data_IF_668930486639
#
_entry.id   IF_668930486639
#
_cell.length_a   1.000
_cell.length_b   1.000
_cell.length_c   1.000
_cell.angle_alpha   90.00
_cell.angle_beta   90.00
_cell.angle_gamma   90.00
#
_symmetry.space_group_name_H-M   'P 1'
#
loop_
_entity.id
_entity.type
_entity.pdbx_description
1 polymer ?
#
# COMPACT_ATOMS: atom_id res chain seq x y z
N UNK A 1 -54.87 60.19 49.79
CA UNK A 1 -55.67 60.74 48.63
C UNK A 1 -55.19 60.23 47.59
N UNK A 2 -55.49 59.41 46.30
CA UNK A 2 -54.63 59.16 45.12
C UNK A 2 -55.29 57.77 44.81
N UNK A 3 -56.06 57.64 44.07
CA UNK A 3 -57.08 56.96 43.32
C UNK A 3 -56.58 56.24 42.18
N UNK A 4 -55.91 55.37 41.50
CA UNK A 4 -55.70 55.04 39.88
C UNK A 4 -56.28 54.19 39.75
N UNK A 5 -57.19 54.58 39.20
CA UNK A 5 -58.64 53.94 38.62
C UNK A 5 -57.64 52.85 36.81
N UNK A 6 -58.44 51.60 36.53
CA UNK A 6 -58.20 50.64 35.86
C UNK A 6 -58.68 51.70 34.20
N UNK A 7 -58.07 51.04 33.47
CA UNK A 7 -58.27 51.40 31.65
C UNK A 7 -57.91 49.55 31.31
N UNK A 8 -58.92 49.75 30.44
CA UNK A 8 -59.29 48.13 29.51
C UNK A 8 -58.46 48.05 28.54
N UNK A 9 -58.08 46.63 28.57
CA UNK A 9 -57.81 45.52 27.73
C UNK A 9 -58.36 45.62 25.39
N UNK A 10 -57.63 45.98 24.82
CA UNK A 10 -57.99 45.84 23.90
C UNK A 10 -57.97 44.60 23.21
N UNK A 11 -58.92 44.28 21.67
CA UNK A 11 -59.56 43.06 21.66
C UNK A 11 -58.71 41.99 21.08
N UNK A 12 -59.39 40.53 21.11
CA UNK A 12 -58.72 39.78 20.22
C UNK A 12 -58.50 40.01 19.06
N UNK A 13 -57.53 39.73 17.91
CA UNK A 13 -57.82 39.81 16.62
C UNK A 13 -57.53 38.19 16.34
N UNK A 14 -58.47 37.35 15.89
CA UNK A 14 -58.51 36.55 15.27
C UNK A 14 -57.73 36.33 13.97
N UNK A 15 -56.50 35.43 13.82
CA UNK A 15 -55.25 35.06 13.01
C UNK A 15 -56.13 33.98 12.69
N UNK A 16 -56.93 33.63 11.94
CA UNK A 16 -57.50 32.61 11.04
C UNK A 16 -56.10 31.53 10.29
N UNK A 17 -56.29 30.48 10.72
CA UNK A 17 -55.36 29.26 10.42
C UNK A 17 -55.20 29.55 8.39
N UNK A 18 -54.14 29.78 7.91
CA UNK A 18 -53.59 29.51 7.00
C UNK A 18 -52.56 28.69 7.42
N UNK A 19 -53.06 27.20 6.41
CA UNK A 19 -52.63 25.79 6.61
C UNK A 19 -51.86 26.07 5.61
N UNK A 20 -50.22 26.59 6.09
CA UNK A 20 -49.19 26.43 5.50
C UNK A 20 -48.84 24.97 5.44
N UNK A 21 -49.01 24.00 4.09
CA UNK A 21 -48.99 22.70 3.57
C UNK A 21 -47.72 22.26 4.37
N UNK A 22 -48.03 21.53 5.07
CA UNK A 22 -46.63 20.30 6.14
C UNK A 22 -46.07 19.90 5.13
N UNK A 23 -45.14 20.29 3.84
CA UNK A 23 -44.69 19.81 2.59
C UNK A 23 -44.12 20.85 2.36
N UNK A 24 -43.28 21.62 2.84
CA UNK A 24 -42.41 22.34 2.32
C UNK A 24 -41.08 22.66 3.33
N UNK A 25 -41.22 21.33 4.44
CA UNK A 25 -39.96 21.12 5.13
C UNK A 25 -39.36 19.80 4.49
N UNK A 26 -38.75 20.59 3.06
CA UNK A 26 -37.93 20.00 1.95
C UNK A 26 -36.55 19.38 2.83
N UNK A 27 -36.37 18.09 3.32
CA UNK A 27 -35.29 17.64 3.75
C UNK A 27 -33.63 18.28 3.17
N UNK A 28 -33.30 19.44 4.78
CA UNK A 28 -32.30 19.92 4.46
C UNK A 28 -31.14 18.39 4.83
N UNK A 29 -30.08 18.20 3.71
CA UNK A 29 -29.30 17.23 4.30
C UNK A 29 -28.39 17.52 5.42
N UNK A 30 -28.62 16.53 6.27
CA UNK A 30 -27.65 16.92 7.75
C UNK A 30 -26.52 16.65 7.63
N UNK A 31 -25.48 17.28 8.64
CA UNK A 31 -24.34 17.57 7.89
C UNK A 31 -23.63 15.77 7.76
N UNK A 32 -22.69 16.07 6.70
CA UNK A 32 -22.59 14.95 6.02
C UNK A 32 -21.90 14.07 6.68
N UNK A 33 -21.88 12.70 7.02
CA UNK A 33 -21.45 11.60 7.77
C UNK A 33 -20.24 11.00 7.42
N UNK A 34 -19.46 10.82 8.58
CA UNK A 34 -17.68 10.41 8.35
C UNK A 34 -17.49 9.70 6.84
N UNK A 35 -18.39 8.48 6.28
CA UNK A 35 -18.46 7.98 5.06
C UNK A 35 -18.34 9.51 3.49
N UNK A 36 -19.75 9.65 4.02
CA UNK A 36 -19.62 10.90 2.69
C UNK A 36 -18.41 12.03 2.33
N UNK A 37 -18.23 12.34 3.51
CA UNK A 37 -16.66 13.17 3.98
C UNK A 37 -15.76 12.79 3.83
N UNK A 38 -15.53 11.45 3.47
CA UNK A 38 -14.21 10.76 2.69
C UNK A 38 -14.45 10.69 1.00
N UNK A 39 -15.48 10.60 0.57
CA UNK A 39 -16.15 10.10 -0.47
C UNK A 39 -15.97 11.81 -1.39
N UNK A 40 -16.55 12.51 -0.64
CA UNK A 40 -16.26 14.45 -0.89
C UNK A 40 -14.87 14.45 -1.32
N UNK A 41 -14.43 14.22 -0.08
CA UNK A 41 -12.73 14.49 -0.09
C UNK A 41 -12.00 13.89 -1.55
N UNK A 42 -12.33 12.17 -1.93
CA UNK A 42 -11.93 11.52 -2.53
C UNK A 42 -12.08 12.20 -4.17
N UNK A 43 -13.65 12.22 -4.34
CA UNK A 43 -14.27 13.00 -6.03
C UNK A 43 -13.51 14.61 -5.79
N UNK A 44 -13.19 15.24 -4.72
CA UNK A 44 -12.67 16.81 -4.75
C UNK A 44 -11.01 16.16 -5.44
N UNK A 45 -10.67 15.57 -5.06
CA UNK A 45 -9.24 14.92 -5.55
C UNK A 45 -8.86 14.29 -7.27
N UNK A 46 -10.19 13.50 -7.90
CA UNK A 46 -10.09 13.06 -8.28
C UNK A 46 -10.14 13.15 -10.28
N UNK A 47 -9.62 14.69 -9.96
CA UNK A 47 -9.38 15.22 -11.23
C UNK A 47 -7.96 16.03 -11.92
N UNK A 48 -7.13 15.18 -10.77
CA UNK A 48 -5.55 15.22 -11.32
C UNK A 48 -4.34 15.21 -10.55
N UNK A 49 -3.33 15.33 -11.07
CA UNK A 49 -2.63 15.36 -9.88
C UNK A 49 -1.94 16.79 -9.72
N UNK A 50 -2.19 16.45 -7.82
CA UNK A 50 -2.05 17.02 -7.19
C UNK A 50 -1.07 17.09 -6.43
N UNK A 51 -0.30 18.76 -6.23
CA UNK A 51 0.84 18.83 -5.33
C UNK A 51 0.66 18.86 -3.74
N UNK A 52 -0.90 18.30 -3.34
CA UNK A 52 -1.45 19.07 -2.06
C UNK A 52 -1.12 17.72 -1.40
N UNK A 53 -0.31 17.41 -0.30
CA UNK A 53 -0.20 16.10 0.67
C UNK A 53 -1.40 15.08 0.72
N UNK A 54 -2.10 13.65 0.77
CA UNK A 54 -3.37 12.96 1.09
C UNK A 54 -3.09 13.78 2.54
N UNK A 55 -4.74 13.93 2.92
CA UNK A 55 -4.76 13.62 5.00
C UNK A 55 -5.24 12.69 5.59
N UNK A 56 -4.66 11.76 6.47
CA UNK A 56 -4.61 10.52 6.97
C UNK A 56 -6.17 10.30 7.55
N UNK A 57 -6.65 11.47 7.52
CA UNK A 57 -7.89 11.12 8.64
C UNK A 57 -8.83 10.49 7.37
N UNK A 58 -8.87 10.55 6.35
CA UNK A 58 -9.79 10.41 5.07
C UNK A 58 -9.35 9.03 4.41
N UNK A 59 -7.99 8.06 5.02
CA UNK A 59 -8.38 7.11 5.08
C UNK A 59 -7.62 5.72 5.59
N UNK A 60 -8.04 6.18 7.04
CA UNK A 60 -8.14 5.42 7.90
C UNK A 60 -9.27 3.82 7.90
N UNK A 61 -7.78 2.80 8.00
CA UNK A 61 -8.47 1.65 7.72
C UNK A 61 -8.56 0.98 9.37
N UNK A 62 -9.40 -0.11 9.47
CA UNK A 62 -8.77 -0.60 10.79
C UNK A 62 -7.62 -1.59 10.38
N UNK A 63 -6.53 -1.48 11.32
CA UNK A 63 -5.25 -2.09 11.41
C UNK A 63 -5.49 -4.02 11.15
N UNK A 64 -6.28 -4.44 11.75
CA UNK A 64 -6.49 -6.11 11.19
C UNK A 64 -7.23 -5.82 10.02
N UNK A 65 -6.22 -5.74 9.56
CA UNK A 65 -6.82 -6.76 7.65
C UNK A 65 -6.97 -8.31 8.20
N UNK A 66 -8.07 -9.24 7.29
CA UNK A 66 -7.89 -10.62 7.65
C UNK A 66 -7.17 -10.89 6.52
N UNK A 67 -5.88 -11.29 6.98
CA UNK A 67 -4.71 -11.64 5.84
C UNK A 67 -5.00 -13.19 5.36
N UNK A 68 -6.00 -13.80 5.05
CA UNK A 68 -6.89 -14.53 4.75
C UNK A 68 -8.26 -14.37 4.09
N UNK A 69 -8.75 -13.07 3.84
CA UNK A 69 -9.77 -12.52 2.98
C UNK A 69 -9.21 -12.19 1.67
N UNK A 70 -8.53 -12.56 0.69
CA UNK A 70 -7.83 -12.38 -0.20
C UNK A 70 -8.64 -11.84 -1.44
N UNK A 71 -9.63 -12.20 -1.38
CA UNK A 71 -10.85 -12.41 -2.78
C UNK A 71 -10.53 -11.15 -3.93
N UNK A 72 -9.87 -10.18 -3.38
CA UNK A 72 -9.42 -9.58 -4.75
C UNK A 72 -7.87 -8.73 -4.77
N UNK A 73 -6.81 -9.82 -4.22
CA UNK A 73 -5.53 -9.22 -4.57
C UNK A 73 -4.85 -10.23 -5.49
N UNK A 74 -4.44 -9.28 -6.80
CA UNK A 74 -4.00 -10.03 -8.13
C UNK A 74 -2.39 -10.10 -7.74
N UNK A 75 -1.75 -11.33 -8.07
CA UNK A 75 -0.51 -11.40 -7.98
C UNK A 75 0.02 -11.92 -9.15
N UNK A 76 1.48 -11.36 -9.52
CA UNK A 76 2.09 -11.64 -10.77
C UNK A 76 2.16 -12.66 -10.84
N UNK A 77 2.17 -14.06 -12.23
CA UNK A 77 2.54 -15.66 -12.61
C UNK A 77 3.66 -15.61 -11.92
N UNK A 78 4.98 -14.69 -12.03
CA UNK A 78 6.09 -14.99 -11.70
C UNK A 78 6.69 -13.81 -11.57
N UNK A 79 7.78 -13.40 -11.26
CA UNK A 79 8.43 -11.82 -11.01
C UNK A 79 8.47 -11.47 -12.38
N UNK A 80 8.82 -12.42 -13.49
CA UNK A 80 9.00 -11.77 -14.95
C UNK A 80 7.71 -11.26 -15.18
N UNK A 81 6.34 -11.28 -14.78
CA UNK A 81 5.42 -10.73 -15.08
C UNK A 81 5.01 -10.02 -14.26
N UNK A 82 5.74 -8.95 -13.47
CA UNK A 82 5.27 -8.04 -12.52
C UNK A 82 5.75 -6.68 -13.42
N UNK A 83 4.84 -6.02 -13.88
CA UNK A 83 5.24 -4.28 -14.62
C UNK A 83 5.59 -3.10 -13.77
N UNK A 84 6.37 -3.46 -13.09
CA UNK A 84 7.32 -2.36 -12.65
C UNK A 84 6.90 -0.97 -13.37
N UNK A 85 7.04 -0.65 -14.18
CA UNK A 85 7.37 0.11 -15.20
C UNK A 85 6.36 1.03 -14.80
N UNK A 86 4.79 0.61 -14.63
CA UNK A 86 3.68 1.31 -13.89
C UNK A 86 4.49 2.28 -12.51
N UNK A 87 4.98 1.68 -11.58
CA UNK A 87 5.16 2.05 -10.35
C UNK A 87 6.31 3.17 -10.39
N UNK A 88 7.74 3.09 -11.03
CA UNK A 88 9.05 3.39 -11.49
C UNK A 88 9.00 4.24 -12.92
N UNK A 89 7.69 5.30 -13.17
CA UNK A 89 7.65 5.72 -14.59
C UNK A 89 9.41 6.26 -15.03
N UNK A 90 10.23 6.53 -14.32
CA UNK A 90 11.33 7.44 -14.81
C UNK A 90 12.62 6.41 -14.69
N UNK A 91 12.21 5.24 -14.50
CA UNK A 91 13.20 4.06 -14.79
C UNK A 91 12.70 3.32 -15.61
N UNK A 92 11.62 2.71 -16.29
CA UNK A 92 11.45 2.41 -17.50
C UNK A 92 11.94 2.87 -18.18
N UNK A 93 12.51 1.97 -19.31
CA UNK A 93 13.06 1.69 -20.50
C UNK A 93 12.24 1.98 -21.54
N UNK A 94 12.53 3.15 -22.91
CA UNK A 94 11.67 3.75 -23.62
C UNK A 94 11.02 2.75 -24.68
N UNK A 95 10.14 3.26 -24.71
CA UNK A 95 9.09 2.54 -25.86
C UNK A 95 9.84 2.09 -27.01
N UNK A 96 10.60 1.07 -27.50
CA UNK A 96 11.01 0.85 -29.00
C UNK A 96 9.80 0.92 -29.25
N UNK A 97 9.81 2.21 -30.56
CA UNK A 97 9.01 2.58 -32.12
C UNK A 97 9.39 1.54 -32.76
N UNK A 98 8.65 0.33 -32.77
CA UNK A 98 8.45 -0.74 -34.12
C UNK A 98 8.21 0.11 -35.50
N UNK A 99 9.75 0.65 -36.31
CA UNK A 99 9.72 0.97 -37.44
C UNK A 99 9.62 -0.34 -38.08
N UNK A 100 8.07 -0.45 -38.24
CA UNK A 100 7.64 -0.71 -39.43
C UNK A 100 7.94 -0.35 -40.86
N UNK A 101 9.29 -1.34 -41.37
CA UNK A 101 9.33 -1.20 -42.69
C UNK A 101 8.58 -1.89 -43.58
N UNK A 102 7.67 -1.28 -44.00
CA UNK A 102 6.47 -2.20 -45.17
C UNK A 102 7.14 -2.86 -46.19
N UNK A 103 7.63 -3.90 -46.00
CA UNK A 103 7.48 -4.97 -46.63
C UNK A 103 6.61 -5.51 -47.22
N UNK A 104 5.92 -5.59 -48.63
CA UNK A 104 4.52 -5.64 -48.95
C UNK A 104 5.40 -7.68 -49.59
N UNK A 105 4.44 -8.41 -49.15
CA UNK A 105 4.48 -9.78 -50.04
C UNK A 105 2.89 -10.52 -49.28
N UNK A 106 1.99 -9.79 -50.01
CA UNK A 106 1.04 -10.92 -50.95
C UNK A 106 0.98 -12.16 -50.54
N UNK A 107 -0.57 -12.50 -50.66
CA UNK A 107 -1.03 -13.84 -50.39
C UNK A 107 -0.35 -14.96 -49.66
N UNK A 108 -1.35 -15.44 -49.02
CA UNK A 108 -3.30 -15.69 -49.69
C UNK A 108 -4.10 -16.79 -48.85
N UNK A 109 -4.98 -16.24 -48.91
CA UNK A 109 -6.61 -16.87 -48.22
C UNK A 109 -6.72 -18.57 -47.99
N UNK A 110 -7.02 -18.63 -46.66
CA UNK A 110 -7.54 -20.03 -46.77
C UNK A 110 -8.79 -19.72 -45.64
N UNK A 111 -10.08 -19.89 -46.86
CA UNK A 111 -11.18 -19.82 -45.64
C UNK A 111 -11.48 -21.75 -45.23
N UNK A 112 -11.55 -21.36 -44.01
CA UNK A 112 -12.20 -23.13 -43.61
C UNK A 112 -13.58 -22.40 -42.56
N UNK A 113 -14.51 -23.25 -42.97
CA UNK A 113 -16.10 -22.66 -42.43
C UNK A 113 -16.40 -23.36 -41.15
N UNK A 114 -17.62 -22.24 -40.87
CA UNK A 114 -18.02 -22.43 -39.54
C UNK A 114 -19.09 -23.84 -39.73
N UNK A 115 -18.85 -24.34 -38.51
CA UNK A 115 -20.00 -25.35 -38.31
C UNK A 115 -20.71 -24.68 -36.40
N UNK A 116 -22.46 -24.78 -37.27
CA UNK A 116 -23.23 -24.35 -36.37
C UNK A 116 -23.54 -25.58 -35.45
N UNK A 117 -23.54 -25.42 -34.02
CA UNK A 117 -24.94 -26.75 -33.76
C UNK A 117 -25.01 -25.09 -32.78
N UNK A 118 -26.53 -24.97 -32.88
CA UNK A 118 -26.77 -24.82 -31.16
C UNK A 118 -27.24 -25.78 -30.87
N UNK A 119 -27.62 -25.28 -29.47
CA UNK A 119 -28.14 -25.62 -28.55
C UNK A 119 -28.61 -24.98 -27.11
N UNK A 120 -29.50 -24.80 -26.68
CA UNK A 120 -29.61 -24.39 -24.80
C UNK A 120 -29.34 -23.62 -24.20
N UNK A 121 -30.28 -22.13 -23.71
CA UNK A 121 -30.54 -20.99 -22.99
C UNK A 121 -29.87 -22.07 -21.50
N UNK A 122 -29.53 -21.21 -20.61
CA UNK A 122 -30.20 -20.73 -19.04
C UNK A 122 -28.67 -19.09 -18.67
N UNK A 123 -29.47 -18.81 -18.02
CA UNK A 123 -29.54 -17.34 -18.10
C UNK A 123 -28.42 -17.07 -16.02
N UNK A 124 -28.33 -15.41 -16.42
CA UNK A 124 -27.73 -15.12 -15.20
C UNK A 124 -26.09 -15.04 -14.31
N UNK A 125 -25.96 -13.29 -14.26
CA UNK A 125 -25.04 -13.30 -13.48
C UNK A 125 -23.43 -12.75 -13.80
N UNK A 126 -22.86 -11.50 -13.46
CA UNK A 126 -22.48 -11.36 -13.47
C UNK A 126 -20.71 -10.80 -14.44
N UNK A 127 -20.89 -9.36 -14.71
CA UNK A 127 -19.43 -8.95 -15.71
C UNK A 127 -18.79 -9.33 -14.71
N UNK A 128 -17.85 -10.42 -14.02
CA UNK A 128 -16.09 -10.26 -14.03
C UNK A 128 -15.27 -9.76 -15.19
N UNK A 129 -14.74 -8.51 -15.17
CA UNK A 129 -13.73 -8.18 -16.19
C UNK A 129 -12.62 -9.16 -15.84
N UNK A 130 -12.54 -9.86 -16.75
CA UNK A 130 -11.50 -11.31 -16.48
C UNK A 130 -10.11 -10.15 -17.07
N UNK A 131 -9.20 -9.86 -16.34
CA UNK A 131 -8.18 -9.52 -16.94
C UNK A 131 -7.47 -10.20 -18.06
N UNK A 132 -7.91 -9.86 -19.09
CA UNK A 132 -6.91 -10.47 -19.81
C UNK A 132 -5.08 -10.46 -19.75
N UNK A 133 -4.50 -11.51 -19.70
CA UNK A 133 -3.08 -11.08 -19.49
C UNK A 133 -2.49 -11.19 -20.40
N UNK A 134 -1.62 -9.70 -20.30
CA UNK A 134 -1.00 -8.70 -21.17
C UNK A 134 0.03 -10.50 -21.46
N UNK A 135 0.45 -10.20 -22.52
CA UNK A 135 1.63 -10.67 -22.94
C UNK A 135 2.73 -10.51 -22.35
N UNK A 136 4.11 -10.96 -21.70
CA UNK A 136 5.19 -10.42 -21.24
C UNK A 136 5.89 -9.75 -22.25
N UNK A 137 5.37 -10.11 -23.32
CA UNK A 137 6.28 -8.82 -24.10
C UNK A 137 5.63 -7.75 -24.68
N UNK A 138 4.84 -7.46 -23.67
CA UNK A 138 4.75 -6.36 -24.00
C UNK A 138 4.77 -5.10 -22.64
N UNK A 139 5.39 -5.90 -21.35
CA UNK A 139 5.63 -4.72 -20.79
C UNK A 139 6.86 -4.50 -20.52
N UNK A 140 7.12 -2.94 -20.33
CA UNK A 140 8.34 -2.50 -20.37
C UNK A 140 9.30 -2.42 -19.06
N UNK A 141 10.36 -3.04 -19.86
CA UNK A 141 11.41 -3.19 -18.42
C UNK A 141 11.73 -2.09 -17.66
N UNK A 142 12.53 -2.34 -16.61
CA UNK A 142 13.54 -1.53 -15.91
C UNK A 142 15.16 -1.56 -15.83
N UNK A 143 15.09 -0.33 -16.20
CA UNK A 143 16.59 -0.15 -15.77
C UNK A 143 17.39 -0.61 -15.01
N UNK A 144 17.03 -0.66 -13.63
CA UNK A 144 17.31 -1.09 -12.65
C UNK A 144 16.04 -2.15 -11.84
N UNK A 145 16.24 -3.15 -11.04
CA UNK A 145 15.53 -4.02 -9.53
C UNK A 145 14.87 -3.26 -9.00
N UNK A 146 13.90 -3.67 -8.27
CA UNK A 146 13.38 -3.40 -7.09
C UNK A 146 14.45 -4.12 -6.18
N UNK A 147 15.13 -3.36 -5.11
CA UNK A 147 16.48 -3.97 -4.10
C UNK A 147 15.62 -3.54 -2.77
N UNK A 148 14.65 -2.89 -2.37
CA UNK A 148 14.27 -2.62 -1.01
C UNK A 148 12.71 -3.01 -0.69
N UNK A 149 12.76 -3.45 -0.04
CA UNK A 149 11.26 -3.97 0.49
C UNK A 149 10.87 -3.44 1.66
N UNK A 150 9.70 -2.77 2.42
CA UNK A 150 8.93 -2.29 3.47
C UNK A 150 8.35 -3.22 3.38
N UNK A 151 7.92 -4.39 4.09
CA UNK A 151 7.02 -4.71 4.53
C UNK A 151 5.83 -4.15 5.48
N UNK A 152 4.72 -4.43 5.01
CA UNK A 152 3.65 -3.53 5.99
C UNK A 152 4.13 -2.20 5.94
N UNK A 153 4.22 -1.14 4.96
CA UNK A 153 4.83 0.05 5.66
C UNK A 153 3.65 1.12 5.85
N UNK A 154 2.56 0.95 6.16
CA UNK A 154 1.74 1.31 6.58
C UNK A 154 1.34 2.56 6.08
N UNK A 155 1.62 4.02 6.42
CA UNK A 155 1.43 5.54 5.98
C UNK A 155 2.48 5.38 4.90
N UNK A 156 3.62 5.12 4.88
CA UNK A 156 4.85 5.18 4.15
C UNK A 156 5.67 5.61 4.33
N UNK A 157 5.85 6.40 5.57
CA UNK A 157 7.10 7.23 6.40
C UNK A 157 8.18 6.67 5.95
N UNK A 158 8.41 5.49 6.35
CA UNK A 158 9.95 4.64 5.74
C UNK A 158 10.52 5.14 4.50
N UNK A 159 9.61 4.46 3.85
CA UNK A 159 10.08 4.99 2.49
C UNK A 159 10.36 6.20 1.47
N UNK A 160 9.62 6.89 2.60
CA UNK A 160 9.11 8.73 2.02
C UNK A 160 10.81 9.44 2.72
N UNK A 161 11.58 9.07 3.57
CA UNK A 161 12.41 9.18 4.46
C UNK A 161 13.61 8.64 3.86
N UNK A 162 13.23 7.44 3.61
CA UNK A 162 15.23 6.95 2.95
C UNK A 162 14.77 7.07 1.27
N UNK A 163 13.49 7.73 0.60
CA UNK A 163 13.94 8.01 -0.82
C UNK A 163 14.83 9.12 -1.01
N UNK A 164 15.31 10.15 -0.45
CA UNK A 164 15.79 11.33 -0.72
C UNK A 164 17.77 10.43 -0.16
N UNK A 165 18.02 9.67 0.35
CA UNK A 165 19.20 9.02 1.02
C UNK A 165 19.44 7.75 0.29
N UNK A 166 18.55 7.45 -0.18
CA UNK A 166 18.95 6.42 -1.28
C UNK A 166 18.61 6.29 -2.68
N UNK A 167 19.11 7.83 -3.56
CA UNK A 167 18.11 8.47 -4.69
C UNK A 167 18.34 7.08 -6.05
N UNK A 168 19.55 6.29 -5.46
CA UNK A 168 19.61 5.35 -6.64
C UNK A 168 19.56 3.61 -6.58
N UNK A 169 18.74 3.58 -5.60
CA UNK A 169 17.87 2.61 -5.23
C UNK A 169 16.32 2.47 -5.33
N UNK A 170 15.68 1.55 -5.81
CA UNK A 170 14.27 1.32 -6.02
C UNK A 170 13.81 0.60 -3.99
N UNK A 171 12.97 1.49 -4.14
CA UNK A 171 12.08 0.96 -3.26
C UNK A 171 10.88 0.71 -3.10
N UNK A 172 10.05 -0.26 -2.56
CA UNK A 172 8.69 -1.01 -2.50
C UNK A 172 8.21 -0.94 -1.25
N UNK A 173 6.97 -0.17 -0.80
CA UNK A 173 6.19 -0.28 0.39
C UNK A 173 5.32 -1.69 -0.42
N UNK A 174 5.15 -2.55 0.62
CA UNK A 174 3.98 -3.80 0.55
C UNK A 174 2.78 -3.33 1.50
N UNK A 175 1.98 -2.82 1.17
CA UNK A 175 0.51 -2.78 2.62
C UNK A 175 -0.36 -3.44 1.74
N UNK A 176 -1.45 -4.30 2.83
CA UNK A 176 -2.26 -5.18 2.68
C UNK A 176 -3.76 -4.35 2.27
N UNK A 177 -3.88 -3.01 3.17
CA UNK A 177 -4.80 -2.40 3.20
C UNK A 177 -5.11 -1.02 2.27
N UNK A 178 -6.32 -1.61 1.30
CA UNK A 178 -6.44 -0.49 -0.06
C UNK A 178 -6.13 0.85 0.61
N UNK A 179 -6.95 1.61 1.60
CA UNK A 179 -7.29 2.99 1.85
C UNK A 179 -5.69 3.10 2.27
N UNK A 180 -4.54 2.91 3.08
CA UNK A 180 -3.73 3.33 3.36
C UNK A 180 -2.47 3.06 2.16
N UNK A 181 -3.04 1.72 1.05
CA UNK A 181 -1.91 1.69 0.44
C UNK A 181 -2.14 3.11 -0.98
N UNK A 182 -3.91 3.34 -1.07
CA UNK A 182 -4.12 4.24 -1.74
C UNK A 182 -3.31 6.19 -1.19
N UNK A 183 -3.67 5.93 0.12
CA UNK A 183 -2.68 7.24 0.67
C UNK A 183 -1.38 6.97 0.62
N UNK A 184 -0.31 5.91 0.45
CA UNK A 184 0.77 6.38 0.03
C UNK A 184 1.30 6.50 -1.23
N UNK A 185 0.06 6.05 -1.95
CA UNK A 185 0.39 6.00 -3.63
C UNK A 185 0.47 7.51 -3.63
N UNK A 186 -1.01 8.22 -3.46
CA UNK A 186 -0.73 9.66 -3.67
C UNK A 186 -0.20 10.58 -2.72
N UNK A 187 0.65 10.32 -1.53
CA UNK A 187 1.53 10.76 -1.27
C UNK A 187 2.52 11.05 -1.80
N UNK A 188 3.21 9.65 -2.14
CA UNK A 188 4.47 9.65 -3.25
C UNK A 188 4.35 10.22 -4.75
N UNK A 189 2.89 10.32 -4.92
CA UNK A 189 2.83 10.87 -6.11
C UNK A 189 2.69 12.95 -6.36
N UNK A 190 2.38 13.23 -4.88
CA UNK A 190 2.85 14.20 -4.44
C UNK A 190 3.95 14.88 -4.55
N UNK A 191 4.48 14.21 -3.88
CA UNK A 191 6.34 14.95 -3.12
C UNK A 191 7.16 14.31 -5.13
N UNK A 192 6.77 13.59 -5.86
CA UNK A 192 7.30 13.82 -6.65
C UNK A 192 6.89 14.99 -7.59
N UNK A 193 6.11 15.44 -7.59
CA UNK A 193 5.35 16.39 -8.03
C UNK A 193 6.31 18.11 -8.09
N UNK A 194 6.31 17.96 -6.11
CA UNK A 194 6.74 19.42 -5.70
C UNK A 194 8.10 18.86 -5.52
N UNK A 195 8.58 17.84 -5.91
CA UNK A 195 9.88 18.08 -6.34
C UNK A 195 10.60 17.57 -7.71
N UNK A 196 9.55 17.52 -8.74
CA UNK A 196 10.13 17.41 -10.47
C UNK A 196 11.47 17.79 -10.92
N UNK A 197 11.85 18.83 -10.37
CA UNK A 197 13.15 19.25 -10.77
C UNK A 197 14.12 19.27 -10.21
N UNK A 198 13.98 18.53 -9.03
CA UNK A 198 15.25 17.72 -8.32
C UNK A 198 15.09 16.10 -8.57
N UNK A 199 14.01 15.69 -9.34
CA UNK A 199 14.19 14.35 -9.68
C UNK A 199 13.73 13.72 -8.45
N UNK A 200 13.59 13.55 -7.13
CA UNK A 200 13.12 13.33 -6.08
C UNK A 200 11.99 12.40 -6.09
N UNK A 201 11.86 11.55 -4.91
CA UNK A 201 11.19 10.38 -4.96
C UNK A 201 10.43 9.60 -6.34
N UNK A 202 11.34 9.56 -7.45
CA UNK A 202 10.99 8.89 -8.60
C UNK A 202 11.43 7.43 -7.87
N UNK A 203 12.04 6.89 -7.18
CA UNK A 203 12.50 6.11 -6.59
C UNK A 203 11.88 4.97 -5.38
N UNK A 204 11.01 5.66 -5.29
CA UNK A 204 9.69 5.12 -4.04
C UNK A 204 8.61 4.56 -5.00
N UNK A 205 7.85 3.41 -4.53
CA UNK A 205 6.73 3.34 -4.66
C UNK A 205 5.59 2.45 -3.68
N UNK A 206 4.65 2.41 -3.64
CA UNK A 206 3.83 0.99 -2.91
C UNK A 206 3.08 0.20 -3.69
N UNK A 207 2.39 -0.88 -3.08
CA UNK A 207 1.95 -2.05 -3.70
C UNK A 207 0.83 -2.59 -2.74
N UNK A 208 0.00 -2.85 -3.12
CA UNK A 208 -1.09 -3.58 -2.12
C UNK A 208 -1.00 -5.27 -2.68
N UNK A 209 -0.28 -6.05 -1.69
CA UNK A 209 0.06 -7.06 -1.29
C UNK A 209 0.32 -7.93 0.20
N UNK A 210 -0.01 -8.59 -0.21
CA UNK A 210 -0.24 -9.72 1.34
C UNK A 210 1.17 -10.48 1.13
N UNK A 211 2.16 -9.31 2.21
CA UNK A 211 3.55 -10.21 2.04
C UNK A 211 3.90 -11.48 2.49
N UNK A 212 2.96 -12.04 3.17
CA UNK A 212 2.46 -13.19 4.09
C UNK A 212 2.40 -14.88 2.87
N UNK A 213 1.92 -14.26 1.76
CA UNK A 213 1.48 -14.79 0.47
C UNK A 213 1.99 -14.21 -0.86
N UNK A 214 3.39 -15.57 -1.58
CA UNK A 214 3.88 -15.29 -2.47
C UNK A 214 4.47 -14.01 -2.43
N UNK A 215 5.52 -13.78 -1.84
CA UNK A 215 6.60 -12.66 -1.85
C UNK A 215 7.33 -13.01 -3.15
N UNK A 216 8.09 -14.67 -3.18
CA UNK A 216 8.98 -15.26 -4.68
C UNK A 216 7.72 -14.51 -5.70
N UNK A 217 6.70 -14.89 -5.59
CA UNK A 217 5.83 -13.98 -7.16
C UNK A 217 6.31 -12.23 -7.23
N UNK A 218 6.64 -12.12 -6.89
CA UNK A 218 7.05 -10.56 -6.74
C UNK A 218 8.61 -10.05 -7.40
N UNK A 219 9.06 -11.13 -6.43
CA UNK A 219 10.79 -10.74 -6.43
C UNK A 219 11.95 -12.08 -7.09
N UNK A 220 12.75 -11.69 -7.52
CA UNK A 220 13.66 -13.07 -8.34
C UNK A 220 14.23 -13.44 -7.02
N UNK A 221 14.87 -14.65 -7.08
CA UNK A 221 16.03 -14.88 -5.95
C UNK A 221 17.33 -13.73 -6.04
N UNK A 222 17.85 -13.73 -4.79
CA UNK A 222 18.49 -12.81 -4.72
C UNK A 222 18.69 -11.31 -5.10
N UNK A 223 16.75 -11.06 -5.34
CA UNK A 223 16.87 -9.23 -5.51
C UNK A 223 16.93 -8.51 -4.90
N UNK A 224 16.65 -8.42 -3.59
CA UNK A 224 16.59 -7.18 -2.77
C UNK A 224 17.54 -7.62 -1.52
N UNK A 225 18.60 -6.21 -1.63
CA UNK A 225 19.82 -6.40 -1.06
C UNK A 225 18.79 -5.64 1.14
N UNK A 226 17.42 -5.18 0.90
CA UNK A 226 17.02 -4.97 2.68
C UNK A 226 15.65 -5.25 2.58
N UNK A 227 15.17 -5.68 3.53
CA UNK A 227 13.61 -6.08 3.79
C UNK A 227 13.88 -5.16 5.50
N UNK A 228 12.63 -4.50 5.29
CA UNK A 228 12.28 -4.05 6.68
C UNK A 228 10.86 -4.38 7.02
N UNK A 229 10.99 -4.79 8.51
CA UNK A 229 9.70 -5.25 9.12
C UNK A 229 9.72 -3.93 10.35
N UNK A 230 8.59 -3.13 9.91
CA UNK A 230 8.75 -1.94 11.57
C UNK A 230 7.47 -2.39 11.63
N UNK A 231 7.48 -2.37 13.06
CA UNK A 231 6.00 -2.46 13.81
C UNK A 231 5.14 -3.11 13.65
N UNK A 232 5.43 -4.75 13.11
CA UNK A 232 4.54 -5.51 12.97
C UNK A 232 3.38 -5.85 13.96
N UNK A 233 2.71 -6.65 13.71
CA UNK A 233 1.32 -6.57 14.52
C UNK A 233 2.02 -7.89 15.34
N UNK A 234 1.79 -7.69 16.50
CA UNK A 234 2.57 -8.94 17.90
C UNK A 234 1.53 -9.90 17.85
N UNK A 235 -0.10 -9.71 17.49
CA UNK A 235 -0.84 -10.56 17.44
C UNK A 235 -0.98 -11.55 18.88
N UNK A 236 -1.43 -10.86 19.99
CA UNK A 236 -0.56 -11.56 21.94
C UNK A 236 -1.45 -12.43 21.88
N UNK A 237 -2.64 -13.17 21.50
CA UNK A 237 -3.03 -14.08 21.51
C UNK A 237 -2.15 -16.06 20.56
N UNK A 238 -2.05 -16.55 21.77
CA UNK A 238 -1.13 -17.93 21.23
C UNK A 238 -1.87 -18.49 19.76
N UNK A 239 -3.03 -18.44 19.75
CA UNK A 239 -3.66 -19.15 18.60
C UNK A 239 -3.88 -18.38 17.24
N UNK A 240 -3.15 -17.01 17.28
CA UNK A 240 -2.94 -15.91 16.48
C UNK A 240 -1.63 -15.97 16.25
N UNK A 241 -0.35 -16.71 16.75
CA UNK A 241 1.11 -16.88 16.37
C UNK A 241 1.21 -16.94 15.12
N UNK A 242 0.47 -17.66 14.24
CA UNK A 242 0.90 -18.23 13.18
C UNK A 242 0.16 -17.09 12.31
N UNK A 243 -0.03 -16.11 12.47
CA UNK A 243 -0.40 -14.62 11.67
C UNK A 243 0.40 -13.54 12.00
N UNK A 244 1.65 -13.79 12.80
CA UNK A 244 2.80 -12.85 12.66
C UNK A 244 3.81 -13.14 11.26
N UNK A 245 4.64 -11.63 11.14
CA UNK A 245 5.11 -11.93 9.73
C UNK A 245 6.60 -12.63 9.87
N UNK A 246 7.20 -13.02 11.34
CA UNK A 246 8.24 -13.78 11.06
C UNK A 246 7.88 -15.09 11.53
N UNK A 247 8.43 -15.99 10.26
CA UNK A 247 8.21 -17.92 11.10
C UNK A 247 9.36 -18.02 10.41
N UNK A 248 9.40 -19.58 10.49
CA UNK A 248 10.24 -20.04 9.71
C UNK A 248 10.42 -20.39 8.32
N UNK A 249 9.22 -20.34 7.84
CA UNK A 249 8.69 -20.53 6.18
C UNK A 249 8.94 -19.24 5.70
N UNK A 250 8.19 -18.26 6.34
CA UNK A 250 8.58 -16.58 5.90
C UNK A 250 9.96 -16.30 6.10
N UNK A 251 10.60 -16.68 6.44
CA UNK A 251 12.05 -16.47 7.07
C UNK A 251 13.21 -17.36 5.94
N UNK A 252 11.96 -18.35 5.67
CA UNK A 252 13.07 -19.17 3.85
C UNK A 252 12.55 -18.45 2.84
N UNK A 253 11.24 -17.70 2.55
CA UNK A 253 10.87 -16.56 1.57
C UNK A 253 11.73 -15.29 1.52
N UNK A 254 12.34 -15.23 2.65
CA UNK A 254 13.09 -13.80 2.91
C UNK A 254 14.43 -14.29 2.50
N UNK A 255 14.89 -15.84 2.63
CA UNK A 255 16.49 -15.56 2.42
C UNK A 255 16.60 -16.09 0.95
N UNK A 256 15.26 -16.48 0.23
CA UNK A 256 15.09 -16.87 -0.82
C UNK A 256 15.14 -15.10 -2.00
N UNK A 257 14.62 -14.00 -1.37
CA UNK A 257 14.36 -12.69 -2.03
C UNK A 257 15.70 -11.79 -1.64
N UNK A 258 16.01 -12.45 -0.57
CA UNK A 258 17.41 -11.16 -0.44
C UNK A 258 18.72 -12.08 -0.63
N UNK A 259 19.48 -11.31 -1.21
CA UNK A 259 20.70 -11.60 -1.52
C UNK A 259 21.45 -12.01 -0.38
N UNK A 260 22.90 -12.70 -0.66
CA UNK A 260 23.87 -12.97 0.37
C UNK A 260 24.40 -11.56 0.68
N UNK A 261 24.91 -11.10 2.04
CA UNK A 261 24.87 -10.11 2.52
C UNK A 261 24.22 -8.65 2.75
N UNK A 262 23.02 -8.80 2.12
CA UNK A 262 21.62 -8.45 2.37
C UNK A 262 20.85 -8.33 3.81
N UNK A 263 20.25 -7.40 3.85
CA UNK A 263 19.94 -7.35 5.47
C UNK A 263 18.54 -7.61 5.59
N UNK A 264 18.01 -7.98 6.98
CA UNK A 264 16.35 -7.97 7.61
C UNK A 264 16.21 -6.91 8.40
N UNK A 265 15.51 -6.17 8.34
CA UNK A 265 15.90 -4.89 9.66
C UNK A 265 14.47 -5.03 9.91
N UNK A 266 14.66 -5.29 11.68
CA UNK A 266 13.25 -5.81 12.31
C UNK A 266 13.00 -4.51 13.72
N UNK A 267 12.16 -3.58 13.99
CA UNK A 267 12.19 -2.78 15.18
C UNK A 267 10.61 -3.32 15.48
N UNK A 268 9.99 -3.36 16.83
CA UNK A 268 9.18 -3.35 17.43
C UNK A 268 9.24 -2.43 19.00
N UNK A 269 7.80 -1.84 19.11
CA UNK A 269 7.53 -1.85 20.62
C UNK A 269 7.40 -2.75 21.63
N UNK A 270 7.13 -3.85 21.08
CA UNK A 270 6.66 -4.96 22.30
C UNK A 270 7.79 -5.86 22.19
N UNK A 271 8.35 -6.36 23.30
CA UNK A 271 9.78 -7.05 23.90
C UNK A 271 9.23 -8.75 23.09
N UNK A 272 7.95 -9.03 24.32
CA UNK A 272 7.75 -10.37 23.34
C UNK A 272 7.73 -10.52 22.20
N UNK A 273 7.59 -10.20 20.83
CA UNK A 273 7.29 -9.89 19.85
C UNK A 273 8.96 -9.81 19.40
N UNK A 274 9.80 -8.68 20.10
CA UNK A 274 10.97 -8.91 19.38
C UNK A 274 12.24 -10.06 19.24
N UNK A 275 11.81 -10.21 20.76
CA UNK A 275 12.27 -11.81 21.49
C UNK A 275 11.44 -13.18 20.66
N UNK A 276 10.57 -13.67 20.24
CA UNK A 276 9.90 -14.28 19.18
C UNK A 276 10.66 -14.37 17.52
N UNK A 277 11.18 -12.95 16.86
CA UNK A 277 11.83 -12.79 15.68
C UNK A 277 13.01 -12.73 15.96
N UNK A 278 13.72 -12.50 16.98
CA UNK A 278 15.56 -13.30 17.22
C UNK A 278 15.21 -14.18 16.92
N UNK A 279 14.42 -15.17 17.90
CA UNK A 279 14.40 -16.91 18.28
C UNK A 279 14.19 -17.24 16.79
N UNK A 280 13.26 -16.74 15.98
CA UNK A 280 13.29 -17.51 13.91
C UNK A 280 14.20 -16.88 13.17
N UNK A 281 14.99 -16.35 13.79
CA UNK A 281 16.19 -15.66 12.51
C UNK A 281 17.24 -16.44 13.26
N UNK A 282 17.09 -16.59 14.69
CA UNK A 282 18.87 -16.93 14.79
C UNK A 282 18.30 -18.75 14.47
N UNK A 283 17.66 -19.12 14.87
CA UNK A 283 17.49 -20.77 13.73
C UNK A 283 17.80 -21.34 12.67
N UNK A 284 17.02 -19.92 11.85
CA UNK A 284 17.11 -19.92 10.57
C UNK A 284 18.55 -20.34 10.26
N UNK A 285 19.21 -21.38 9.35
CA UNK A 285 20.77 -21.26 9.05
C UNK A 285 21.56 -20.41 7.73
N UNK A 286 20.10 -19.70 7.16
CA UNK A 286 20.20 -18.20 5.83
C UNK A 286 20.92 -17.53 6.63
N UNK A 287 20.61 -17.05 7.94
CA UNK A 287 20.51 -15.36 8.86
C UNK A 287 21.62 -15.70 10.18
N UNK A 288 22.69 -14.44 9.92
CA UNK A 288 23.26 -14.81 11.38
C UNK A 288 23.25 -13.00 12.17
N UNK A 289 23.36 -12.92 13.20
CA UNK A 289 22.77 -11.65 14.10
C UNK A 289 23.64 -10.48 13.46
N UNK A 290 23.57 -9.21 13.23
CA UNK A 290 24.53 -8.12 12.90
C UNK A 290 24.74 -7.51 14.25
N UNK A 291 25.76 -7.17 14.91
CA UNK A 291 26.47 -6.66 16.18
C UNK A 291 25.57 -5.36 15.92
N UNK A 292 26.12 -4.92 17.77
CA UNK A 292 24.91 -3.82 18.18
C UNK A 292 25.77 -2.63 17.51
N UNK A 293 27.18 -2.78 17.36
CA UNK A 293 28.09 -1.85 16.72
C UNK A 293 27.43 -1.57 15.31
N UNK A 294 27.54 -2.81 14.64
CA UNK A 294 27.21 -2.22 13.43
C UNK A 294 25.93 -1.90 13.19
N UNK A 295 24.90 -2.37 14.20
CA UNK A 295 23.45 -1.87 13.97
C UNK A 295 23.78 -0.53 14.13
N UNK A 296 24.48 0.06 15.30
CA UNK A 296 23.96 1.59 15.67
C UNK A 296 24.91 2.68 14.26
N UNK A 297 25.64 1.97 13.52
CA UNK A 297 26.44 2.86 12.40
C UNK A 297 25.59 2.77 11.40
N UNK A 298 24.38 1.86 11.35
CA UNK A 298 24.16 2.18 10.03
C UNK A 298 22.21 2.94 10.00
N UNK A 299 22.72 3.89 9.04
CA UNK A 299 21.60 4.84 8.73
C UNK A 299 20.46 4.59 8.99
N UNK A 300 20.09 3.30 7.78
CA UNK A 300 18.61 3.10 7.77
C UNK A 300 18.30 2.74 9.03
N UNK A 301 18.80 2.26 10.02
CA UNK A 301 18.52 2.34 11.41
C UNK A 301 17.85 3.16 12.53
N UNK A 302 18.93 4.54 11.94
CA UNK A 302 18.50 5.82 12.36
C UNK A 302 16.93 5.77 11.93
N UNK A 303 16.67 6.45 10.61
CA UNK A 303 15.50 6.52 9.82
C UNK A 303 14.49 5.50 9.96
N UNK A 304 14.79 4.55 10.25
CA UNK A 304 13.40 2.69 11.24
C UNK A 304 13.39 3.45 12.18
N UNK A 305 13.90 3.78 13.28
CA UNK A 305 13.79 4.52 14.57
C UNK A 305 13.36 5.92 14.26
N UNK A 306 12.88 6.65 14.04
CA UNK A 306 12.77 8.10 13.78
C UNK A 306 11.75 8.23 12.92
N UNK A 307 11.65 8.00 11.64
CA UNK A 307 10.24 8.88 10.61
C UNK A 307 9.23 7.75 10.26
N UNK A 308 8.86 6.43 11.03
CA UNK A 308 8.09 5.33 10.84
C UNK A 308 7.17 6.27 11.59
N UNK A 309 5.84 6.56 11.41
CA UNK A 309 4.65 6.91 11.84
C UNK A 309 4.61 6.08 13.71
N UNK A 310 4.81 5.19 13.46
CA UNK A 310 4.29 3.73 14.47
C UNK A 310 6.02 4.43 15.83
N UNK A 311 7.11 4.28 15.49
CA UNK A 311 8.12 4.84 16.10
C UNK A 311 8.20 6.46 16.26
N UNK A 312 7.72 7.12 15.52
CA UNK A 312 7.00 8.68 16.35
C UNK A 312 6.08 8.78 17.36
N UNK A 313 4.87 7.32 17.47
CA UNK A 313 4.14 7.42 18.22
C UNK A 313 4.63 6.82 19.71
N UNK A 314 5.56 5.35 19.39
CA UNK A 314 6.65 5.34 20.92
C UNK A 314 6.91 6.17 21.24
N UNK A 315 8.25 7.03 20.74
CA UNK A 315 8.81 8.44 21.19
C UNK A 315 7.84 9.16 22.14
N UNK A 316 6.60 9.65 21.43
CA UNK A 316 5.71 10.66 22.10
C UNK A 316 5.25 9.93 23.45
N UNK A 317 5.09 8.78 23.63
CA UNK A 317 4.32 7.64 24.59
C UNK A 317 5.67 7.11 25.26
N UNK A 318 7.18 7.51 25.37
CA UNK A 318 8.00 7.36 25.88
C UNK A 318 8.61 5.86 25.68
N UNK A 319 7.86 5.12 25.25
CA UNK A 319 8.05 3.34 24.82
C UNK A 319 9.66 3.55 24.50
N UNK A 320 10.04 2.17 24.85
CA UNK A 320 11.21 1.80 24.30
C UNK A 320 10.90 1.32 22.22
N UNK A 321 11.94 1.09 22.18
CA UNK A 321 12.16 0.49 20.50
C UNK A 321 13.35 -0.52 20.30
N UNK A 322 12.73 -1.70 20.31
CA UNK A 322 13.49 -3.02 20.04
C UNK A 322 14.13 -2.96 18.96
N UNK A 323 15.59 -3.19 18.08
CA UNK A 323 15.43 -3.28 16.76
C UNK A 323 16.44 -4.40 17.24
N UNK A 324 16.20 -5.05 15.75
CA UNK A 324 16.97 -6.37 15.38
C UNK A 324 17.56 -6.53 14.20
N UNK A 325 18.59 -6.90 13.56
CA UNK A 325 18.94 -6.69 12.13
C UNK A 325 19.69 -8.05 12.13
N UNK A 326 19.57 -9.05 10.90
CA UNK A 326 19.81 -10.02 10.43
C UNK A 326 20.23 -9.98 8.91
N UNK A 327 21.72 -10.64 8.84
CA UNK A 327 22.17 -10.54 7.39
C UNK A 327 22.22 -11.83 6.92
N UNK A 328 21.82 -11.97 5.62
CA UNK A 328 21.40 -13.43 5.06
C UNK A 328 22.83 -14.12 4.43
N UNK A 329 23.30 -15.01 4.99
CA UNK A 329 24.56 -15.42 4.63
C UNK A 329 24.38 -16.09 3.60
N UNK A 330 25.50 -16.44 2.79
CA UNK A 330 25.64 -17.40 2.00
C UNK A 330 25.15 -18.28 2.00
N UNK A 331 24.57 -19.21 0.59
CA UNK A 331 23.92 -20.48 0.55
C UNK A 331 25.15 -21.54 0.51
N UNK A 332 25.00 -22.77 1.52
CA UNK A 332 25.90 -23.71 1.17
C UNK A 332 26.73 -24.27 0.16
N UNK A 333 27.65 -24.98 -0.21
CA UNK A 333 28.10 -24.84 -1.62
C UNK A 333 27.39 -26.55 -1.93
N UNK A 334 26.69 -27.21 -1.38
CA UNK A 334 26.39 -28.33 -1.32
C UNK A 334 25.21 -28.86 -1.68
#
# INVERSE_FOLDING_TARGET
MFSLEAEPCPPHLNLHNQDLSRDEFAAMPGPANKKQKREQYKNARQGGSTTELPKKKFYRQRAHANVFSDHDLVYPISPAYMDWATYYPAYAEPEVADSIESTTSQTQDISLKAVETQDGSDGNGATSSEAIPMKAKDMRKLKQDVEVADIGCGFGGLLVALAPKLPNTLMLGMEIRTQVTEYVHERINALRLQNSKEGLYQNAACLRANSMKFLPNFFKKDQLSKIFLCFPDPHFKARKHKARIVSTTLNSEYAYAVRPGGIVYTITDVEDLHLWMVEHFEKHPSFARVSEEEQEADECVEVMRMETEEGQKVTRNNGQKFVALFRRLEDPPW
#
